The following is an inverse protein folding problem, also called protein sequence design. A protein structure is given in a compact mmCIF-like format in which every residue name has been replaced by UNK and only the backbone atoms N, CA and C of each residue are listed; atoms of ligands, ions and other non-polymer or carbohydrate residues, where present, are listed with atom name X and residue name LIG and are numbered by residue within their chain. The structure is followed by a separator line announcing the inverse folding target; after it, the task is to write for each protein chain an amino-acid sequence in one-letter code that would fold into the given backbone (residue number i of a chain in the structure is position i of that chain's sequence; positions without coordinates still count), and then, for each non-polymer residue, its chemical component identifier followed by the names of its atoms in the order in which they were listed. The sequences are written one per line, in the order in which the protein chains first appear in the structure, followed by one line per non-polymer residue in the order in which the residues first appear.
data_IF_483801501248
#
_entry.id   IF_483801501248
#
_cell.length_a   1.000
_cell.length_b   1.000
_cell.length_c   1.000
_cell.angle_alpha   90.00
_cell.angle_beta   90.00
_cell.angle_gamma   90.00
#
_symmetry.space_group_name_H-M   'P 1'
#
loop_
_entity.id
_entity.type
_entity.pdbx_description
1 polymer ?
#
# COMPACT_ATOMS: atom_id res chain seq x y z
N UNK A 1 3.58 -11.33 23.96
CA UNK A 1 4.75 -10.83 23.37
C UNK A 1 5.49 -9.62 23.29
N UNK A 2 6.26 -9.01 23.83
CA UNK A 2 6.95 -7.68 23.43
C UNK A 2 7.72 -7.92 21.82
N UNK A 3 7.05 -7.05 21.20
CA UNK A 3 7.69 -6.47 19.32
C UNK A 3 8.61 -6.14 19.45
N UNK A 4 9.93 -6.61 18.78
CA UNK A 4 10.97 -5.59 18.52
C UNK A 4 11.03 -4.82 17.32
N UNK A 5 11.42 -3.90 17.37
CA UNK A 5 11.55 -2.81 16.09
C UNK A 5 13.03 -2.28 15.97
N UNK A 6 13.46 -1.85 14.69
CA UNK A 6 14.71 -1.19 14.72
C UNK A 6 15.02 -0.20 15.85
N UNK A 7 14.35 0.54 16.49
CA UNK A 7 14.68 1.74 17.12
C UNK A 7 13.32 1.39 18.65
N UNK A 8 13.89 1.84 19.90
CA UNK A 8 13.41 1.65 20.66
C UNK A 8 12.12 2.37 21.15
N UNK A 9 12.25 3.57 20.97
CA UNK A 9 10.64 4.49 20.74
C UNK A 9 10.43 5.59 19.59
N UNK A 10 10.13 4.60 18.58
CA UNK A 10 9.86 5.17 16.72
C UNK A 10 9.08 6.07 17.09
N UNK A 11 8.15 6.83 17.85
CA UNK A 11 6.92 7.39 18.08
C UNK A 11 5.87 7.11 18.07
N UNK A 12 4.92 7.83 18.22
CA UNK A 12 3.22 7.52 18.12
C UNK A 12 3.07 6.50 17.17
N UNK A 13 2.13 5.16 17.40
CA UNK A 13 2.37 4.59 16.35
C UNK A 13 0.79 4.71 15.86
N UNK A 14 0.67 4.54 14.58
CA UNK A 14 -0.45 4.83 13.68
C UNK A 14 -1.04 3.36 13.15
N UNK A 15 -0.65 2.43 13.63
CA UNK A 15 -0.74 1.10 13.35
C UNK A 15 -2.00 0.72 14.56
N UNK A 16 -3.54 -0.76 13.53
CA UNK A 16 -3.79 -0.82 14.54
C UNK A 16 -3.47 -2.48 15.32
N UNK A 17 -2.63 -3.20 14.19
CA UNK A 17 -2.09 -4.53 14.48
C UNK A 17 -0.66 -4.64 13.55
N UNK A 18 0.10 -5.83 13.56
CA UNK A 18 1.18 -5.74 13.30
C UNK A 18 0.87 -6.82 12.10
N UNK A 19 0.71 -6.52 10.79
CA UNK A 19 0.88 -7.32 9.62
C UNK A 19 1.95 -7.99 8.54
N UNK A 20 2.76 -5.77 7.96
CA UNK A 20 3.37 -5.88 6.82
C UNK A 20 4.63 -4.99 7.17
N UNK A 21 4.29 -4.70 8.91
CA UNK A 21 5.66 -3.93 9.64
C UNK A 21 4.27 -2.44 10.36
N UNK A 22 5.19 -1.80 11.28
CA UNK A 22 4.68 -0.71 11.55
C UNK A 22 4.47 0.36 11.24
N UNK A 23 3.44 1.20 11.51
CA UNK A 23 3.92 3.00 11.08
C UNK A 23 3.85 3.18 11.94
N UNK A 24 4.59 4.90 12.64
CA UNK A 24 4.86 5.69 13.78
C UNK A 24 4.65 6.88 13.00
N UNK A 25 4.64 7.93 13.73
CA UNK A 25 4.05 9.48 13.44
C UNK A 25 5.76 10.00 13.46
N UNK A 26 6.51 10.38 12.48
CA UNK A 26 7.68 11.20 13.09
C UNK A 26 7.31 12.38 13.18
N UNK A 27 6.34 13.08 12.63
CA UNK A 27 6.05 14.47 12.65
C UNK A 27 4.49 14.77 11.83
N UNK A 28 4.09 15.59 11.61
CA UNK A 28 2.79 16.06 11.00
C UNK A 28 2.71 15.87 9.35
N UNK A 29 4.18 15.70 8.79
CA UNK A 29 4.81 15.64 7.42
C UNK A 29 5.11 14.02 7.05
N UNK A 30 5.53 13.43 8.00
CA UNK A 30 6.27 12.42 7.60
C UNK A 30 5.58 11.10 8.77
N UNK A 31 5.92 10.03 7.94
CA UNK A 31 5.43 8.80 8.66
C UNK A 31 6.70 7.90 9.00
N UNK A 32 7.12 7.31 9.65
CA UNK A 32 8.03 5.40 9.82
C UNK A 32 7.29 4.51 9.54
N UNK A 33 7.73 3.68 8.23
CA UNK A 33 7.29 2.05 8.36
C UNK A 33 8.26 1.05 8.92
N UNK A 34 8.52 0.26 9.42
CA UNK A 34 9.43 -0.28 10.24
C UNK A 34 9.31 -2.23 10.00
N UNK A 35 9.88 -2.76 9.57
CA UNK A 35 9.69 -4.24 10.24
C UNK A 35 9.47 -4.52 11.58
N UNK A 36 9.28 -5.55 12.07
CA UNK A 36 9.23 -5.82 13.40
C UNK A 36 9.80 -7.43 13.55
N UNK A 37 10.18 -7.40 14.85
CA UNK A 37 10.46 -9.19 15.37
C UNK A 37 9.78 -9.62 16.91
N UNK A 38 9.66 -11.05 16.18
CA UNK A 38 8.91 -11.38 18.32
C UNK A 38 10.09 -12.41 18.32
N UNK A 39 10.50 -12.45 19.89
CA UNK A 39 11.29 -13.17 20.48
C UNK A 39 11.30 -14.50 19.74
N UNK A 40 12.28 -15.12 19.29
CA UNK A 40 12.34 -16.63 19.27
C UNK A 40 12.68 -17.65 20.29
N UNK A 41 11.76 -18.62 20.49
CA UNK A 41 11.39 -19.40 21.35
C UNK A 41 10.94 -20.71 21.18
N UNK A 42 11.83 -21.94 21.45
CA UNK A 42 11.56 -22.96 21.58
C UNK A 42 10.04 -23.86 22.02
N UNK A 43 8.82 -23.12 21.33
CA UNK A 43 7.67 -23.18 21.65
C UNK A 43 7.16 -23.78 20.34
N UNK A 44 6.84 -24.68 19.27
CA UNK A 44 6.03 -24.62 17.92
C UNK A 44 5.19 -24.14 18.09
N UNK A 45 3.95 -23.97 18.81
CA UNK A 45 2.93 -23.26 19.19
C UNK A 45 2.42 -21.64 18.56
N UNK A 46 4.56 -21.02 18.88
CA UNK A 46 4.49 -19.80 18.79
C UNK A 46 5.38 -19.47 17.09
N UNK A 47 5.25 -20.43 16.76
CA UNK A 47 6.36 -19.95 15.44
C UNK A 47 5.69 -19.49 14.20
N UNK A 48 4.01 -19.50 14.61
CA UNK A 48 2.96 -18.72 14.12
C UNK A 48 3.85 -17.25 13.75
N UNK A 49 4.38 -16.72 15.01
CA UNK A 49 4.54 -15.32 15.01
C UNK A 49 6.00 -15.21 14.79
N UNK A 50 6.59 -16.26 14.73
CA UNK A 50 8.12 -16.21 13.59
C UNK A 50 8.01 -16.11 11.96
N UNK A 51 7.13 -16.86 11.60
CA UNK A 51 6.53 -16.28 10.65
C UNK A 51 6.19 -14.74 9.79
N UNK A 52 5.62 -14.36 10.99
CA UNK A 52 4.96 -13.17 10.76
C UNK A 52 6.18 -11.80 10.88
N UNK A 53 6.93 -12.48 11.30
CA UNK A 53 8.07 -11.40 11.75
C UNK A 53 8.84 -11.50 10.63
N UNK A 54 9.07 -12.99 9.49
CA UNK A 54 9.63 -13.29 8.75
C UNK A 54 9.24 -12.55 7.53
N UNK A 55 7.62 -12.29 7.13
CA UNK A 55 6.75 -12.14 6.32
C UNK A 55 6.94 -10.09 6.43
N UNK A 56 7.33 -9.57 7.88
CA UNK A 56 7.44 -8.37 7.80
C UNK A 56 8.74 -7.88 7.14
N UNK A 57 9.93 -8.56 7.01
CA UNK A 57 10.98 -8.33 6.99
C UNK A 57 10.91 -8.62 5.14
N UNK A 58 10.33 -9.22 4.66
CA UNK A 58 10.18 -9.44 3.03
C UNK A 58 9.18 -8.51 2.60
N UNK A 59 7.90 -8.51 3.24
CA UNK A 59 7.22 -7.24 2.69
C UNK A 59 7.90 -5.45 2.59
N UNK A 60 9.06 -5.24 3.87
CA UNK A 60 10.01 -4.03 3.76
C UNK A 60 10.90 -4.41 2.31
N UNK A 61 11.61 -5.31 2.24
CA UNK A 61 12.33 -5.73 0.75
C UNK A 61 11.09 -5.20 -0.81
N UNK A 62 9.75 -6.07 -0.48
CA UNK A 62 9.00 -5.44 -1.71
C UNK A 62 9.00 -4.27 -1.76
N UNK A 63 8.59 -3.44 -0.69
CA UNK A 63 8.41 -2.04 -0.76
C UNK A 63 9.58 -1.29 -1.06
N UNK A 64 10.51 -2.01 -0.34
CA UNK A 64 11.92 -0.85 -0.83
C UNK A 64 11.72 -0.98 -2.35
N UNK A 65 11.86 -2.35 -3.21
CA UNK A 65 12.09 -2.42 -4.41
C UNK A 65 11.22 -1.94 -5.58
N UNK A 66 10.18 -1.52 -5.30
CA UNK A 66 9.16 -0.73 -5.60
C UNK A 66 9.24 0.84 -5.52
N UNK A 67 10.03 1.45 -4.30
CA UNK A 67 10.38 2.56 -4.44
C UNK A 67 11.76 2.78 -5.05
N UNK A 68 12.72 1.68 -5.25
CA UNK A 68 13.74 2.13 -5.97
C UNK A 68 13.69 2.11 -7.43
N UNK A 69 12.36 1.75 -8.12
CA UNK A 69 11.89 1.56 -9.50
C UNK A 69 11.47 3.30 -9.69
N UNK A 70 10.58 3.41 -8.36
CA UNK A 70 10.17 4.69 -8.15
C UNK A 70 10.75 5.88 -8.64
N UNK A 71 11.79 5.75 -7.68
CA UNK A 71 13.15 6.95 -7.55
C UNK A 71 13.69 7.06 -9.30
N UNK A 72 13.77 6.28 -10.38
CA UNK A 72 14.51 6.41 -11.59
C UNK A 72 12.98 7.51 -12.37
N UNK A 73 11.92 7.05 -11.90
CA UNK A 73 10.94 7.72 -12.76
C UNK A 73 9.72 7.68 -12.16
N UNK A 74 9.73 8.66 -11.15
CA UNK A 74 8.33 8.92 -10.08
C UNK A 74 7.02 9.49 -10.47
N UNK A 75 6.15 8.88 -9.71
CA UNK A 75 4.86 9.59 -10.01
C UNK A 75 4.13 10.12 -9.00
N UNK A 76 3.80 11.52 -9.18
CA UNK A 76 2.88 12.38 -8.21
C UNK A 76 1.59 11.89 -7.59
N UNK A 77 1.03 10.80 -8.21
CA UNK A 77 0.02 9.84 -7.07
C UNK A 77 0.29 8.60 -6.83
N UNK A 78 2.01 8.26 -6.78
CA UNK A 78 2.23 7.25 -5.66
C UNK A 78 3.01 8.10 -4.36
N UNK A 79 2.85 7.65 -3.33
CA UNK A 79 3.82 8.55 -1.90
C UNK A 79 5.01 7.87 -2.58
N UNK A 80 5.56 9.27 -1.92
CA UNK A 80 7.39 9.47 -1.89
C UNK A 80 7.72 8.74 -0.45
N UNK A 81 8.93 8.27 -1.04
CA UNK A 81 9.60 7.64 -0.33
C UNK A 81 10.90 8.92 0.14
N UNK A 82 11.04 9.03 1.37
CA UNK A 82 11.97 10.25 1.52
C UNK A 82 13.80 9.50 2.19
N UNK A 83 14.18 10.22 1.09
CA UNK A 83 15.61 9.59 1.18
C UNK A 83 16.88 10.21 2.12
N UNK A 84 16.70 8.75 3.13
CA UNK A 84 17.53 8.83 4.22
C UNK A 84 18.66 7.95 4.17
N UNK A 85 18.64 7.36 2.94
CA UNK A 85 19.98 5.99 3.31
C UNK A 85 19.80 5.06 4.17
N UNK A 86 18.87 4.71 4.81
CA UNK A 86 18.67 3.60 5.51
C UNK A 86 17.55 2.12 4.89
N UNK A 87 17.80 1.04 4.65
CA UNK A 87 17.23 -0.21 4.36
C UNK A 87 16.39 -0.82 5.16
N UNK A 88 16.49 -0.71 7.02
CA UNK A 88 15.86 -0.86 7.48
C UNK A 88 14.80 -0.41 8.13
N UNK A 89 14.50 0.66 7.80
CA UNK A 89 12.62 1.40 7.88
C UNK A 89 12.83 2.40 6.47
N UNK A 90 11.35 2.49 5.87
CA UNK A 90 11.15 3.38 5.09
C UNK A 90 10.28 4.78 5.55
N UNK A 91 10.71 5.92 5.23
CA UNK A 91 10.41 7.05 5.70
C UNK A 91 9.42 7.75 4.44
N UNK A 92 8.24 7.83 4.52
CA UNK A 92 7.20 8.18 3.71
C UNK A 92 6.61 9.46 3.77
N UNK A 93 5.95 10.49 2.90
CA UNK A 93 5.53 11.52 2.96
C UNK A 93 3.89 11.10 3.98
N UNK A 94 3.44 12.22 4.99
CA UNK A 94 2.31 11.71 5.37
C UNK A 94 1.32 12.36 5.18
N UNK A 95 -0.05 11.15 4.56
CA UNK A 95 -1.33 11.92 4.13
C UNK A 95 -2.04 11.52 4.86
N UNK A 96 -3.18 12.56 4.64
CA UNK A 96 -4.19 11.92 5.13
C UNK A 96 -5.26 11.22 4.68
N UNK A 97 -5.77 9.51 5.54
CA UNK A 97 -6.65 8.60 4.95
C UNK A 97 -7.42 9.12 3.72
N UNK A 98 -7.98 8.25 2.92
CA UNK A 98 -8.82 8.91 1.93
C UNK A 98 -9.83 8.91 2.63
N UNK A 99 -10.96 7.71 3.62
CA UNK A 99 -11.79 7.84 4.58
C UNK A 99 -12.05 9.24 5.09
N UNK A 100 -11.45 9.62 6.26
CA UNK A 100 -11.14 10.49 6.49
C UNK A 100 -11.58 12.04 5.79
N UNK A 101 -11.47 12.11 4.48
CA UNK A 101 -11.24 13.10 3.95
C UNK A 101 -12.40 13.53 2.91
N UNK A 102 -12.88 12.25 2.69
CA UNK A 102 -13.83 12.04 1.20
C UNK A 102 -15.26 12.54 1.85
N UNK A 103 -15.39 12.43 3.08
CA UNK A 103 -17.14 13.63 3.56
C UNK A 103 -17.02 14.84 3.14
N UNK A 104 -15.71 15.17 3.21
CA UNK A 104 -16.27 16.63 2.88
C UNK A 104 -15.54 16.76 1.28
N UNK A 105 -15.57 16.11 0.50
CA UNK A 105 -14.75 16.27 -0.86
C UNK A 105 -15.96 16.35 -2.01
N UNK A 106 -16.14 17.12 -2.69
CA UNK A 106 -16.64 17.27 -3.68
C UNK A 106 -16.68 16.41 -4.89
N UNK A 107 -17.59 16.39 -5.85
CA UNK A 107 -18.11 15.33 -6.33
C UNK A 107 -16.67 15.69 -8.36
N UNK A 108 -16.00 16.65 -8.42
CA UNK A 108 -15.26 16.99 -9.14
C UNK A 108 -13.82 16.46 -8.77
N UNK A 109 -13.76 16.45 -6.91
CA UNK A 109 -12.50 16.09 -6.31
C UNK A 109 -12.52 14.85 -6.63
N UNK A 110 -13.66 13.59 -6.25
CA UNK A 110 -13.89 11.93 -6.32
C UNK A 110 -13.50 11.56 -7.48
N UNK A 111 -14.20 12.50 -8.71
CA UNK A 111 -13.82 12.13 -10.31
C UNK A 111 -12.57 12.16 -10.42
N UNK A 112 -11.68 13.54 -10.33
CA UNK A 112 -10.15 13.41 -10.33
C UNK A 112 -9.24 12.52 -9.44
N UNK A 113 -9.87 12.14 -8.23
CA UNK A 113 -8.98 11.27 -6.88
C UNK A 113 -9.79 9.53 -8.08
N UNK A 114 -10.31 9.57 -8.87
CA UNK A 114 -10.54 7.86 -9.54
C UNK A 114 -9.68 7.88 -10.56
N UNK A 115 -9.83 9.28 -11.44
CA UNK A 115 -8.38 9.14 -12.60
C UNK A 115 -6.72 8.90 -11.97
N UNK A 116 -6.91 9.93 -10.98
CA UNK A 116 -5.19 9.63 -10.11
C UNK A 116 -5.24 8.11 -9.45
N UNK A 117 -6.20 7.55 -9.38
CA UNK A 117 -5.24 6.37 -8.77
C UNK A 117 -5.61 5.66 -9.87
N UNK A 118 -6.37 5.52 -11.31
CA UNK A 118 -5.94 5.04 -12.93
C UNK A 118 -4.27 4.95 -12.85
N UNK A 119 -4.42 6.12 -12.86
CA UNK A 119 -2.92 7.07 -13.60
C UNK A 119 -1.78 6.25 -12.53
N UNK A 120 -2.10 6.23 -11.36
CA UNK A 120 -0.73 5.37 -10.16
C UNK A 120 -1.06 3.88 -10.82
N UNK A 121 -1.93 3.47 -10.71
CA UNK A 121 -2.02 1.64 -11.22
C UNK A 121 -1.53 1.72 -12.49
N UNK A 122 -1.95 2.03 -13.86
CA UNK A 122 -1.86 1.74 -14.70
C UNK A 122 0.17 2.24 -14.70
N UNK A 123 1.06 3.12 -14.47
CA UNK A 123 1.98 3.36 -14.09
C UNK A 123 2.92 2.39 -13.32
N UNK A 124 2.28 1.81 -12.10
CA UNK A 124 3.23 0.79 -11.39
C UNK A 124 3.38 -0.30 -12.55
N UNK A 125 2.17 -0.79 -13.31
CA UNK A 125 2.28 -1.75 -14.22
C UNK A 125 3.08 -1.52 -15.22
N UNK A 126 3.04 -0.24 -16.01
CA UNK A 126 4.31 -0.11 -16.72
C UNK A 126 5.66 -0.36 -16.55
N UNK A 127 5.81 -0.12 -14.77
CA UNK A 127 7.19 -0.16 -14.36
C UNK A 127 6.86 -2.08 -14.49
N UNK A 128 6.43 -2.98 -14.13
CA UNK A 128 6.75 -4.27 -14.12
C UNK A 128 6.25 -4.79 -12.71
N UNK A 129 5.14 -4.17 -12.25
CA UNK A 129 4.79 -4.16 -10.74
C UNK A 129 3.16 -4.36 -10.62
N UNK A 130 2.46 -5.26 -10.22
CA UNK A 130 1.54 -5.11 -9.91
C UNK A 130 1.72 -5.08 -7.48
N UNK A 131 0.51 -4.14 -7.49
CA UNK A 131 0.31 -3.77 -5.88
C UNK A 131 0.19 -5.35 -5.16
N UNK A 132 -0.73 -5.81 -5.83
CA UNK A 132 -1.21 -7.38 -4.34
C UNK A 132 -1.69 -6.97 -3.29
N UNK A 133 -2.24 -5.64 -3.04
CA UNK A 133 -3.14 -5.32 -1.74
C UNK A 133 -3.77 -3.88 -2.64
N UNK A 134 -4.12 -3.91 -3.03
CA UNK A 134 -4.95 -2.97 -3.62
C UNK A 134 -6.14 -2.22 -2.55
N UNK A 135 -6.24 -1.53 -1.95
CA UNK A 135 -7.70 -1.18 -0.95
C UNK A 135 -7.50 0.12 -0.83
N UNK A 136 -8.86 0.43 -0.46
CA UNK A 136 -9.02 1.71 -0.04
C UNK A 136 -8.26 2.65 1.35
N UNK A 137 -8.07 1.80 1.96
CA UNK A 137 -7.24 1.73 3.47
C UNK A 137 -5.36 2.46 2.81
N UNK A 138 -4.92 2.13 1.71
CA UNK A 138 -4.06 1.99 0.90
C UNK A 138 -4.06 3.33 0.49
N UNK A 139 -5.09 4.25 0.31
CA UNK A 139 -5.17 5.47 -0.80
C UNK A 139 -5.42 6.50 0.26
N UNK A 140 -4.58 7.92 0.21
CA UNK A 140 -4.62 8.99 1.21
C UNK A 140 -4.33 10.24 0.24
N UNK A 141 -4.66 11.35 0.47
CA UNK A 141 -4.36 12.21 0.36
C UNK A 141 -3.45 13.56 0.74
N UNK A 142 -2.57 14.30 -0.49
CA UNK A 142 -1.88 15.22 0.22
C UNK A 142 -2.27 16.33 0.84
N UNK A 143 -1.56 17.33 0.94
CA UNK A 143 -2.18 19.04 1.59
C UNK A 143 -2.74 19.79 0.26
N UNK A 144 -2.40 19.56 -0.95
CA UNK A 144 -2.89 19.88 -2.47
C UNK A 144 -3.89 19.25 -2.72
N UNK A 145 -4.70 18.48 -2.17
CA UNK A 145 -5.72 17.50 -2.25
C UNK A 145 -5.70 16.65 -3.32
N UNK A 146 -4.36 15.94 -3.30
CA UNK A 146 -4.01 15.02 -4.57
C UNK A 146 -4.17 13.05 -3.86
N UNK A 147 -4.90 12.49 -4.76
CA UNK A 147 -4.97 11.03 -4.18
C UNK A 147 -3.36 10.83 -4.03
N UNK A 148 -2.94 9.81 -3.27
CA UNK A 148 -2.00 8.97 -3.45
C UNK A 148 -1.95 7.39 -2.70
N UNK A 149 -1.57 6.64 -3.83
CA UNK A 149 -1.17 5.29 -3.58
C UNK A 149 -0.01 4.38 -2.82
N UNK A 150 0.13 4.51 -1.58
CA UNK A 150 1.11 3.64 -1.29
C UNK A 150 1.18 2.36 -0.69
N UNK A 151 1.97 2.06 0.21
CA UNK A 151 1.89 0.43 0.85
C UNK A 151 2.25 -0.93 0.12
N UNK A 152 3.26 -0.93 -0.40
CA UNK A 152 3.72 -1.92 -1.36
C UNK A 152 4.20 -3.31 -0.79
N UNK A 153 4.20 -3.52 0.41
CA UNK A 153 4.52 -5.05 0.88
C UNK A 153 4.14 -6.08 0.77
N UNK A 154 2.66 -6.05 -0.55
CA UNK A 154 2.77 -7.28 -1.23
C UNK A 154 3.13 -7.29 -2.61
N UNK A 155 3.55 -5.57 -3.20
CA UNK A 155 3.85 -5.61 -4.39
C UNK A 155 4.57 -7.02 -4.85
N UNK A 156 4.33 -7.53 -6.21
CA UNK A 156 4.74 -8.65 -7.18
C UNK A 156 5.24 -8.09 -8.32
N UNK A 157 6.31 -8.39 -8.64
CA UNK A 157 7.14 -7.95 -9.81
C UNK A 157 6.91 -9.30 -11.27
N UNK A 158 6.94 -8.36 -12.27
CA UNK A 158 6.54 -9.43 -14.06
C UNK A 158 7.32 -10.51 -13.60
N UNK A 159 8.09 -10.82 -13.11
CA UNK A 159 8.95 -11.97 -13.53
C UNK A 159 9.25 -12.94 -12.21
N UNK A 160 7.93 -12.56 -11.53
CA UNK A 160 7.25 -13.25 -10.33
C UNK A 160 5.90 -14.51 -11.02
N UNK A 161 6.04 -15.90 -10.08
CA UNK A 161 4.95 -16.43 -10.68
C UNK A 161 3.66 -15.93 -10.56
N UNK A 162 2.68 -15.63 -9.41
CA UNK A 162 2.47 -14.78 -8.91
C UNK A 162 1.51 -13.62 -9.79
N UNK A 163 2.53 -13.13 -10.59
CA UNK A 163 2.33 -11.69 -11.37
C UNK A 163 0.76 -11.89 -11.85
N UNK A 164 0.66 -12.49 -12.51
CA UNK A 164 -0.35 -12.70 -13.80
C UNK A 164 -1.81 -12.73 -12.22
N UNK A 165 -1.89 -13.68 -11.43
CA UNK A 165 -2.96 -13.67 -10.44
C UNK A 165 -2.74 -12.25 -9.98
N UNK A 166 -2.08 -11.16 -9.24
CA UNK A 166 -2.43 -10.33 -8.76
C UNK A 166 -2.42 -9.18 -9.77
N UNK A 167 -2.27 -9.11 -10.63
CA UNK A 167 -3.22 -8.17 -11.47
C UNK A 167 -4.50 -8.59 -11.70
N UNK A 168 -4.94 -9.82 -11.92
CA UNK A 168 -6.13 -9.59 -11.85
C UNK A 168 -7.00 -9.45 -10.54
N UNK A 169 -6.23 -10.52 -9.36
CA UNK A 169 -6.78 -9.30 -7.75
C UNK A 169 -6.80 -7.72 -8.01
N UNK A 170 -5.40 -7.09 -8.51
CA UNK A 170 -5.87 -5.54 -8.23
C UNK A 170 -6.94 -4.73 -9.26
N UNK A 171 -7.30 -5.51 -10.18
CA UNK A 171 -8.33 -5.15 -11.10
C UNK A 171 -9.98 -5.47 -10.44
N UNK A 172 -10.00 -6.11 -9.58
CA UNK A 172 -11.09 -6.56 -9.28
C UNK A 172 -10.74 -5.32 -7.88
N UNK A 173 -9.91 -5.26 -6.93
CA UNK A 173 -9.54 -4.51 -5.82
C UNK A 173 -9.58 -2.90 -6.33
N UNK A 174 -9.07 -2.50 -7.52
CA UNK A 174 -9.34 -1.37 -8.31
C UNK A 174 -10.87 -1.09 -8.81
N UNK A 175 -11.91 -1.53 -8.61
CA UNK A 175 -12.76 -1.48 -9.10
C UNK A 175 -13.97 -1.10 -8.05
N UNK A 176 -13.43 -1.97 -6.63
CA UNK A 176 -13.48 -1.66 -5.38
C UNK A 176 -13.64 0.08 -4.77
N UNK A 177 -12.08 0.00 -4.96
CA UNK A 177 -11.36 1.20 -4.81
C UNK A 177 -12.05 2.84 -5.65
N UNK A 178 -12.95 2.42 -6.84
CA UNK A 178 -12.99 3.47 -7.78
C UNK A 178 -14.93 3.07 -7.00
N UNK A 179 -15.58 2.29 -6.86
CA UNK A 179 -16.69 2.41 -6.15
C UNK A 179 -16.45 3.04 -4.62
N UNK A 180 -15.62 2.77 -3.95
CA UNK A 180 -15.49 3.74 -2.67
C UNK A 180 -15.57 5.31 -3.24
N UNK A 181 -14.03 5.69 -3.86
CA UNK A 181 -13.97 6.71 -4.30
C UNK A 181 -15.18 7.51 -5.00
N UNK A 182 -16.01 7.04 -5.45
CA UNK A 182 -17.24 8.05 -6.13
C UNK A 182 -18.66 8.13 -5.56
N UNK A 183 -18.38 7.03 -4.56
CA UNK A 183 -19.76 6.67 -3.44
C UNK A 183 -19.88 7.09 -2.15
N UNK A 184 -18.68 6.59 -1.70
CA UNK A 184 -17.86 6.71 -0.26
C UNK A 184 -18.65 5.36 0.70
N UNK A 185 -18.60 4.38 -0.10
CA UNK A 185 -19.16 2.94 -0.19
C UNK A 185 -17.89 1.89 -0.46
N UNK A 186 -17.47 1.19 0.46
CA UNK A 186 -16.83 -0.07 0.05
C UNK A 186 -17.68 -1.27 0.65
N UNK A 187 -18.02 -2.07 -0.65
CA UNK A 187 -18.49 -2.92 -0.26
C UNK A 187 -17.99 -3.91 0.40
N UNK A 188 -16.64 -4.03 0.60
CA UNK A 188 -15.83 -5.24 1.69
C UNK A 188 -15.90 -4.39 2.67
N UNK A 189 -15.70 -3.28 3.45
CA UNK A 189 -16.02 -2.39 4.24
C UNK A 189 -16.67 -3.04 5.97
N UNK A 190 -16.55 -3.05 6.92
CA UNK A 190 -17.33 -3.85 8.23
C UNK A 190 -17.64 -5.20 7.99
N UNK A 191 -16.51 -6.04 7.33
CA UNK A 191 -17.05 -7.36 7.52
C UNK A 191 -15.99 -7.99 8.07
N UNK A 192 -16.30 -8.44 9.41
CA UNK A 192 -15.72 -9.29 10.56
C UNK A 192 -14.96 -11.13 10.37
N UNK A 193 -15.46 -11.62 9.36
CA UNK A 193 -14.76 -12.71 9.42
C UNK A 193 -14.64 -13.28 7.46
N UNK A 194 -13.60 -14.14 7.68
CA UNK A 194 -13.44 -15.24 6.13
C UNK A 194 -14.74 -15.37 5.21
N UNK A 195 -15.43 -15.83 6.02
CA UNK A 195 -16.14 -15.85 5.68
C UNK A 195 -17.56 -14.98 4.70
N UNK A 196 -17.54 -14.01 5.31
CA UNK A 196 -18.42 -12.94 5.22
C UNK A 196 -17.84 -12.62 3.94
N UNK A 197 -16.19 -12.08 3.73
CA UNK A 197 -15.38 -11.62 2.59
C UNK A 197 -15.46 -12.71 1.14
N UNK A 198 -15.42 -13.88 1.74
CA UNK A 198 -15.79 -14.63 0.60
C UNK A 198 -16.98 -14.68 -0.39
N UNK A 199 -17.90 -14.57 0.91
CA UNK A 199 -19.29 -14.48 0.41
C UNK A 199 -19.73 -13.38 -0.74
N UNK A 200 -18.91 -11.86 -0.09
CA UNK A 200 -19.26 -10.67 -0.84
C UNK A 200 -18.59 -10.39 -2.13
N UNK A 201 -17.20 -11.57 -2.30
CA UNK A 201 -16.38 -11.40 -3.23
C UNK A 201 -17.09 -12.06 -4.16
N UNK A 202 -17.69 -13.18 -3.59
CA UNK A 202 -18.46 -14.28 -4.87
C UNK A 202 -19.50 -13.67 -5.17
N UNK A 203 -20.70 -12.69 -4.50
CA UNK A 203 -21.22 -11.66 -4.74
C UNK A 203 -21.12 -11.26 -6.46
N UNK A 204 -20.00 -10.00 -5.79
CA UNK A 204 -19.47 -8.98 -6.74
C UNK A 204 -18.79 -9.75 -7.95
N UNK A 205 -18.24 -11.05 -7.91
CA UNK A 205 -17.86 -11.67 -8.85
C UNK A 205 -18.68 -12.36 -10.18
N UNK A 206 -19.81 -13.09 -9.60
CA UNK A 206 -20.95 -12.89 -9.94
C UNK A 206 -22.22 -12.07 -10.89
N UNK A 207 -21.05 -10.75 -10.92
CA UNK A 207 -21.86 -9.61 -11.57
C UNK A 207 -23.54 -9.42 -10.47
N UNK A 208 -23.47 -9.71 -9.30
CA UNK A 208 -24.38 -9.34 -8.21
C UNK A 208 -23.88 -7.62 -7.63
N UNK A 209 -23.19 -7.70 -7.39
CA UNK A 209 -22.82 -5.85 -6.92
C UNK A 209 -23.28 -4.94 -6.88
N UNK A 210 -23.83 -4.51 -6.32
CA UNK A 210 -25.09 -3.24 -6.15
C UNK A 210 -23.92 -1.94 -6.37
N UNK A 211 -24.14 -0.98 -7.81
CA UNK A 211 -23.05 -0.05 -7.60
C UNK A 211 -24.24 1.18 -6.99
N UNK A 212 -24.23 1.56 -5.80
CA UNK A 212 -24.23 2.95 -4.89
C UNK A 212 -24.28 4.26 -6.10
N UNK A 213 -24.99 4.97 -5.38
CA UNK A 213 -24.95 6.77 -6.24
C UNK A 213 -23.73 7.11 -6.53
N UNK A 214 -23.28 7.55 -7.29
CA UNK A 214 -22.38 8.30 -7.37
C UNK A 214 -21.54 7.49 -8.29
N UNK A 215 -21.09 6.43 -8.37
CA UNK A 215 -20.30 5.16 -8.72
C UNK A 215 -21.00 5.14 -10.29
N UNK A 216 -22.02 5.31 -10.53
CA UNK A 216 -23.19 4.79 -11.52
C UNK A 216 -22.64 5.47 -12.36
N UNK A 217 -21.47 6.72 -12.44
CA UNK A 217 -21.21 7.11 -14.14
C UNK A 217 -19.89 6.25 -14.72
N UNK A 218 -19.56 5.37 -13.77
CA UNK A 218 -18.39 4.26 -14.58
C UNK A 218 -19.13 2.85 -14.05
N UNK A 219 -20.48 2.73 -13.99
CA UNK A 219 -20.93 1.41 -13.60
C UNK A 219 -20.43 0.28 -14.27
N UNK A 220 -20.29 -0.04 -15.71
CA UNK A 220 -19.54 -0.27 -16.80
C UNK A 220 -18.28 -1.31 -16.23
N UNK A 221 -17.31 -0.13 -15.99
CA UNK A 221 -16.21 -0.45 -15.57
C UNK A 221 -16.03 -1.01 -13.93
N UNK A 222 -15.87 -0.76 -12.92
CA UNK A 222 -16.90 -1.16 -12.19
C UNK A 222 -17.08 -2.88 -12.02
N UNK A 223 -18.55 -3.33 -12.56
CA UNK A 223 -18.65 -4.06 -12.59
C UNK A 223 -17.89 -4.90 -13.85
N UNK A 224 -17.36 -4.99 -15.01
CA UNK A 224 -16.08 -5.14 -15.39
C UNK A 224 -14.37 -5.72 -14.79
N UNK A 225 -14.31 -5.13 -13.72
CA UNK A 225 -13.93 -5.26 -12.62
C UNK A 225 -14.01 -6.42 -11.42
N UNK A 226 -15.38 -5.98 -11.22
CA UNK A 226 -15.39 -7.29 -9.96
C UNK A 226 -15.46 -8.89 -10.31
N UNK A 227 -16.26 -8.61 -11.76
CA UNK A 227 -16.49 -9.90 -12.55
C UNK A 227 -15.20 -10.25 -13.30
N UNK A 228 -14.07 -9.96 -13.32
CA UNK A 228 -13.23 -10.13 -14.18
C UNK A 228 -12.99 -9.82 -15.97
N UNK A 229 -13.96 -9.62 -16.45
CA UNK A 229 -13.85 -9.09 -17.29
C UNK A 229 -12.84 -8.46 -17.66
N UNK A 230 -12.37 -6.87 -16.88
CA UNK A 230 -11.03 -6.30 -17.42
C UNK A 230 -9.84 -6.83 -17.08
N UNK A 231 -9.91 -8.20 -16.79
CA UNK A 231 -8.53 -8.99 -15.90
C UNK A 231 -7.51 -9.55 -17.42
N UNK A 232 -8.35 -9.21 -18.49
CA UNK A 232 -7.52 -9.60 -19.89
C UNK A 232 -6.90 -8.60 -20.32
N UNK A 233 -7.49 -7.25 -20.14
CA UNK A 233 -6.85 -5.97 -20.51
C UNK A 233 -5.94 -5.82 -19.59
N UNK A 234 -5.21 -4.61 -20.29
CA UNK A 234 -4.33 -3.72 -19.28
C UNK A 234 -5.38 -2.57 -18.20
N UNK A 235 -4.64 -1.96 -16.80
CA UNK A 235 -4.87 -0.82 -16.23
C UNK A 235 -4.74 0.55 -17.33
N UNK A 236 -4.05 0.21 -18.22
CA UNK A 236 -4.05 1.39 -19.19
C UNK A 236 -5.42 2.14 -20.05
N UNK A 237 -5.90 0.41 -20.30
CA UNK A 237 -7.40 0.91 -21.41
C UNK A 237 -8.42 1.20 -20.05
N UNK A 238 -8.50 0.18 -18.84
CA UNK A 238 -9.38 0.73 -18.24
C UNK A 238 -9.55 2.48 -17.68
N UNK A 239 -8.01 3.12 -17.29
CA UNK A 239 -7.31 4.24 -17.38
C UNK A 239 -8.38 4.63 -19.05
N UNK A 240 -8.26 4.69 -20.01
CA UNK A 240 -8.83 5.30 -21.28
C UNK A 240 -9.91 5.15 -21.17
N UNK A 241 -11.11 4.13 -21.00
CA UNK A 241 -12.61 4.37 -20.73
C UNK A 241 -12.60 4.94 -20.28
N UNK A 242 -12.52 5.49 -18.64
CA UNK A 242 -12.92 5.92 -17.79
C UNK A 242 -12.38 7.56 -17.93
N UNK A 243 -11.37 8.07 -18.28
CA UNK A 243 -11.15 8.75 -18.90
C UNK A 243 -11.93 10.01 -20.06
N UNK A 244 -12.31 8.76 -21.11
CA UNK A 244 -13.48 9.47 -22.00
C UNK A 244 -14.72 9.74 -21.46
N UNK A 245 -14.93 8.99 -20.01
CA UNK A 245 -16.42 9.27 -19.22
C UNK A 245 -16.19 10.91 -18.20
N UNK A 246 -15.64 10.47 -17.66
CA UNK A 246 -15.23 11.37 -16.20
C UNK A 246 -14.55 12.85 -16.62
N UNK A 247 -13.57 12.55 -18.23
CA UNK A 247 -13.00 14.25 -18.60
C UNK A 247 -11.47 13.71 -18.78
N UNK A 248 -10.32 14.57 -19.11
CA UNK A 248 -9.15 14.89 -18.71
C UNK A 248 -8.34 14.73 -16.98
N UNK A 249 -7.77 13.61 -17.11
CA UNK A 249 -6.72 14.56 -15.82
C UNK A 249 -6.20 15.31 -16.24
N UNK A 250 -6.33 16.49 -15.22
CA UNK A 250 -5.21 17.61 -15.51
C UNK A 250 -3.97 17.60 -14.77
N UNK A 251 -2.93 17.64 -15.81
CA UNK A 251 -1.62 17.49 -16.08
C UNK A 251 -0.83 18.79 -15.25
N UNK A 252 -0.78 18.75 -14.13
CA UNK A 252 -0.29 20.19 -13.79
C UNK A 252 1.08 19.18 -13.38
N UNK A 253 2.06 19.80 -14.56
CA UNK A 253 3.34 20.12 -14.13
C UNK A 253 3.66 20.08 -12.57
N UNK A 254 5.15 18.85 -11.90
CA UNK A 254 5.92 19.22 -11.31
C UNK A 254 6.59 20.70 -10.85
N UNK A 255 5.80 21.33 -10.10
CA UNK A 255 6.21 22.88 -9.87
C UNK A 255 7.60 22.52 -8.45
N UNK A 256 8.47 23.88 -9.16
CA UNK A 256 9.76 23.76 -8.06
C UNK A 256 9.28 23.49 -6.65
N UNK A 257 8.31 24.03 -6.38
CA UNK A 257 8.08 24.53 -5.21
C UNK A 257 7.21 22.87 -4.02
N UNK A 258 7.72 22.12 -5.40
CA UNK A 258 7.46 20.50 -4.66
C UNK A 258 8.45 20.06 -4.45
N UNK A 259 9.73 19.85 -5.07
CA UNK A 259 10.88 19.70 -4.94
C UNK A 259 11.66 19.71 -3.07
N UNK A 260 11.42 21.17 -3.69
CA UNK A 260 11.91 22.20 -2.04
C UNK A 260 10.96 21.62 -1.12
N UNK A 261 9.90 21.12 -0.85
CA UNK A 261 8.90 20.66 0.06
C UNK A 261 9.73 18.96 0.49
N UNK A 262 9.95 18.31 -0.79
CA UNK A 262 10.47 16.74 -0.06
C UNK A 262 11.60 17.27 0.37
N UNK A 263 12.57 18.17 -0.06
CA UNK A 263 14.01 18.06 0.42
C UNK A 263 13.98 18.44 2.05
N UNK A 264 12.95 19.64 2.56
CA UNK A 264 12.71 19.84 3.97
C UNK A 264 12.35 18.34 4.88
N UNK A 265 11.37 17.63 4.21
CA UNK A 265 10.91 16.12 5.00
C UNK A 265 12.08 15.36 4.48
N UNK A 266 12.95 15.23 4.31
CA UNK A 266 13.93 14.45 3.76
C UNK A 266 14.93 14.91 5.32
N UNK A 267 15.79 16.52 5.04
CA UNK A 267 16.23 17.18 6.32
C UNK A 267 15.46 16.69 7.70
N UNK A 268 14.13 16.66 7.78
CA UNK A 268 13.92 16.64 9.23
C UNK A 268 13.84 14.75 9.36
N UNK A 269 13.40 13.50 8.31
CA UNK A 269 13.99 12.26 9.01
C UNK A 269 15.29 12.15 9.35
N UNK A 270 16.70 12.70 8.40
CA UNK A 270 17.80 12.69 8.75
C UNK A 270 18.48 13.46 10.55
N UNK A 271 17.39 14.53 10.56
CA UNK A 271 17.46 14.60 12.02
C UNK A 271 16.93 13.95 12.85
N UNK A 272 15.81 13.25 12.64
CA UNK A 272 14.91 12.27 13.86
C UNK A 272 15.93 11.07 13.80
N UNK A 273 16.82 10.74 12.59
CA UNK A 273 17.81 9.71 12.75
C UNK A 273 19.25 9.94 13.07
N UNK A 274 19.88 11.10 13.87
CA UNK A 274 20.59 11.26 14.48
C UNK A 274 20.24 11.57 16.17
N UNK A 275 18.50 11.84 16.41
CA UNK A 275 18.42 11.96 17.82
C UNK A 275 17.30 9.96 18.39
N UNK A 276 17.74 8.82 17.39
CA UNK A 276 16.61 8.06 17.84
C UNK A 276 17.95 6.97 18.24
N UNK A 277 17.42 5.94 18.91
CA UNK A 277 17.95 5.18 19.66
C UNK A 277 17.31 3.99 18.98
N UNK A 278 18.71 3.19 18.68
CA UNK A 278 18.35 2.11 17.94
C UNK A 278 18.33 0.67 19.34
N UNK A 279 17.60 -0.06 18.65
CA UNK A 279 17.21 -0.94 19.86
C UNK A 279 18.16 -2.08 19.66
N UNK A 280 19.15 -2.83 20.73
CA UNK A 280 20.23 -3.56 20.83
C UNK A 280 19.97 -5.10 20.70
N UNK A 281 18.07 -5.09 20.70
CA UNK A 281 17.40 -6.41 20.67
C UNK A 281 17.14 -7.16 18.86
N UNK A 282 17.25 -5.67 18.32
CA UNK A 282 16.99 -5.66 16.99
C UNK A 282 17.65 -6.97 15.94
N UNK A 283 17.46 -7.68 15.36
CA UNK A 283 18.55 -8.41 14.46
C UNK A 283 18.36 -8.22 12.97
N UNK A 284 19.14 -8.42 12.00
CA UNK A 284 18.61 -8.12 10.21
C UNK A 284 17.99 -9.45 9.96
N UNK A 285 17.64 -9.25 8.79
CA UNK A 285 16.92 -10.51 8.39
C UNK A 285 18.02 -11.67 8.69
N UNK A 286 18.89 -11.94 8.26
CA UNK A 286 19.73 -12.75 7.80
C UNK A 286 20.07 -13.95 8.81
N UNK A 287 20.10 -12.78 10.53
CA UNK A 287 20.62 -13.30 11.47
C UNK A 287 19.34 -13.68 12.70
N UNK A 288 18.11 -13.14 12.65
CA UNK A 288 16.77 -13.63 12.51
C UNK A 288 16.36 -14.88 12.43
N UNK A 289 16.81 -14.94 10.55
CA UNK A 289 16.20 -16.12 10.19
C UNK A 289 17.24 -17.39 10.55
N UNK A 290 18.81 -17.16 10.61
CA UNK A 290 19.59 -18.03 11.65
C UNK A 290 18.81 -18.48 13.35
N UNK A 291 18.37 -17.53 13.92
CA UNK A 291 17.73 -17.36 14.99
C UNK A 291 16.54 -18.50 15.34
N UNK A 292 15.82 -18.18 14.03
CA UNK A 292 14.40 -18.89 14.30
C UNK A 292 14.92 -20.56 13.72
N UNK A 293 15.43 -20.78 12.35
CA UNK A 293 16.30 -22.01 12.71
C UNK A 293 16.99 -23.15 13.41
N UNK A 294 17.28 -21.85 14.38
CA UNK A 294 18.06 -22.57 16.05
C UNK A 294 17.43 -23.07 16.90
N UNK A 295 15.67 -22.32 16.95
CA UNK A 295 14.44 -23.01 17.57
C UNK A 295 13.58 -23.79 17.22
N UNK A 296 14.02 -24.41 15.69
CA UNK A 296 13.40 -25.17 14.90
C UNK A 296 12.47 -25.07 14.15
N UNK A 297 12.41 -23.40 13.83
CA UNK A 297 11.89 -23.02 12.56
C UNK A 297 12.24 -22.90 11.19
N UNK A 298 12.46 -23.35 10.68
CA UNK A 298 12.58 -23.47 8.76
C UNK A 298 11.45 -22.80 7.80
N UNK A 299 11.61 -21.33 8.66
CA UNK A 299 10.52 -20.39 7.34
C UNK A 299 11.56 -20.33 5.83
N UNK A 300 10.91 -20.41 4.71
CA UNK A 300 11.16 -20.62 3.40
C UNK A 300 11.23 -19.09 3.13
N UNK A 301 11.93 -18.00 3.29
CA UNK A 301 11.54 -16.70 2.81
C UNK A 301 11.35 -16.71 1.01
N UNK A 302 11.82 -17.72 0.36
CA UNK A 302 11.74 -17.60 -0.85
C UNK A 302 10.54 -17.66 -1.69
N UNK A 303 9.71 -18.49 -0.41
CA UNK A 303 7.99 -18.62 -0.75
C UNK A 303 7.65 -17.41 -0.92
N UNK A 304 8.18 -16.41 0.33
CA UNK A 304 7.18 -15.12 -0.16
C UNK A 304 7.89 -14.32 -0.83
N UNK A 305 9.20 -14.30 -1.23
CA UNK A 305 9.91 -13.27 -2.41
C UNK A 305 8.96 -13.14 -3.76
#
# INVERSE_FOLDING_TARGET
MKIITPFVDPGESLCTGPSQGLVYAVDQGVVLKVPFEYPALADARLHYLLDQSLKSFVSLEKELSVYDALKVNPHRNIARRLETGQTDCIFLERLTPLEEVWPDSTEPDRQRWALELLDAVRWLEQLGWAHGDLAVRNLGVDGANRLKLFDFGSATTSSHEDFANDVRRDHFHLATCLHFILSGRDPLAGLHSYREVESARATLSAGKGGIAKGAEVIAEIIQDGWTGRSSSGTFYEVFQRASGILGALDRDAMSDGQEAFYMDLESRCKVWLQHSERDPAWRKTEDYAMVCREVGHEGDLDVWR
#
